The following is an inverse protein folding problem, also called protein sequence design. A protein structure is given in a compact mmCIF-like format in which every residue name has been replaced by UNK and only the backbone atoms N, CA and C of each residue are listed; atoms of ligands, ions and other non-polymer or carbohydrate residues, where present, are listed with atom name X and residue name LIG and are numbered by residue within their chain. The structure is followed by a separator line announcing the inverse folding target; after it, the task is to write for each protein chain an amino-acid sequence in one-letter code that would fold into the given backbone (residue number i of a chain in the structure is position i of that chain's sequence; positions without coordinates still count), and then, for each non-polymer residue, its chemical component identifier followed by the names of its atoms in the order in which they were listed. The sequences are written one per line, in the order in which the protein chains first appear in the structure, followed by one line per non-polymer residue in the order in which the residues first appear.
data_IF_591576343662
#
_entry.id   IF_591576343662
#
_cell.length_a   1.000
_cell.length_b   1.000
_cell.length_c   1.000
_cell.angle_alpha   90.00
_cell.angle_beta   90.00
_cell.angle_gamma   90.00
#
_symmetry.space_group_name_H-M   'P 1'
#
loop_
_entity.id
_entity.type
_entity.pdbx_description
1 polymer ?
#
# COMPACT_ATOMS: atom_id res chain seq x y z
N UNK A 1 -2.27 29.58 1.52
CA UNK A 1 -3.50 29.15 0.90
C UNK A 1 -3.08 30.43 0.23
N UNK A 2 -3.19 30.62 -1.19
CA UNK A 2 -3.06 31.68 -1.91
C UNK A 2 -3.81 33.05 -1.53
N UNK A 3 -2.49 34.57 -1.49
CA UNK A 3 -3.28 35.43 -0.98
C UNK A 3 -4.74 35.95 -1.03
N UNK A 4 -5.54 36.74 -0.70
CA UNK A 4 -6.82 36.89 -1.51
C UNK A 4 -7.05 37.69 -2.37
N UNK A 5 -5.90 37.97 -2.83
CA UNK A 5 -5.46 39.22 -3.83
C UNK A 5 -5.18 38.13 -4.81
N UNK A 6 -4.79 37.30 -5.59
CA UNK A 6 -4.35 36.11 -6.16
C UNK A 6 -6.17 35.34 -6.52
N UNK A 7 -7.12 36.48 -6.02
CA UNK A 7 -8.52 35.80 -6.66
C UNK A 7 -8.64 35.71 -8.16
N UNK A 8 -7.83 34.80 -8.89
CA UNK A 8 -7.77 34.71 -10.34
C UNK A 8 -9.40 35.05 -10.96
N UNK A 9 -9.99 35.90 -11.21
CA UNK A 9 -11.25 35.98 -12.20
C UNK A 9 -11.35 35.60 -13.36
N UNK A 10 -12.10 35.02 -13.92
CA UNK A 10 -12.08 34.42 -15.45
C UNK A 10 -12.36 35.82 -16.12
N UNK A 11 -11.77 36.11 -17.43
CA UNK A 11 -11.89 37.08 -18.40
C UNK A 11 -13.49 36.68 -18.72
N UNK A 12 -13.98 37.56 -19.24
CA UNK A 12 -15.29 37.38 -19.92
C UNK A 12 -15.03 36.60 -21.58
N UNK A 13 -13.40 36.50 -21.89
CA UNK A 13 -13.33 35.82 -23.14
C UNK A 13 -13.15 34.59 -22.78
N UNK A 14 -12.60 34.12 -21.73
CA UNK A 14 -12.46 32.88 -21.06
C UNK A 14 -13.78 32.13 -20.53
N UNK A 15 -14.62 32.79 -19.89
CA UNK A 15 -16.25 32.61 -19.60
C UNK A 15 -16.98 32.32 -20.82
N UNK A 16 -16.32 33.04 -22.18
CA UNK A 16 -16.76 32.56 -23.65
C UNK A 16 -17.05 31.29 -24.41
N UNK A 17 -15.33 30.96 -24.21
CA UNK A 17 -14.59 30.23 -24.12
C UNK A 17 -15.26 28.62 -23.71
N UNK A 18 -15.65 28.67 -22.69
CA UNK A 18 -15.91 27.64 -21.31
C UNK A 18 -17.61 27.54 -22.04
N UNK A 19 -18.30 28.68 -22.40
CA UNK A 19 -19.42 27.98 -22.93
C UNK A 19 -19.75 27.83 -24.01
N UNK A 20 -18.59 28.34 -25.14
CA UNK A 20 -18.66 27.31 -26.42
C UNK A 20 -18.72 26.36 -26.52
N UNK A 21 -18.09 25.82 -25.51
CA UNK A 21 -17.11 24.43 -25.25
C UNK A 21 -18.03 23.50 -24.62
N UNK A 22 -19.14 23.79 -24.10
CA UNK A 22 -20.19 23.30 -23.67
C UNK A 22 -21.50 23.35 -24.46
N UNK A 23 -21.39 24.10 -24.89
CA UNK A 23 -22.22 24.00 -25.98
C UNK A 23 -22.11 22.97 -27.24
N UNK A 24 -20.92 22.60 -27.42
CA UNK A 24 -20.28 22.19 -28.92
C UNK A 24 -20.34 20.36 -27.94
N UNK A 25 -20.83 20.56 -26.70
CA UNK A 25 -21.23 18.75 -26.52
C UNK A 25 -20.05 18.31 -25.20
N UNK A 26 -19.11 19.45 -24.91
CA UNK A 26 -18.47 18.80 -24.13
C UNK A 26 -18.62 18.22 -22.36
N UNK A 27 -18.37 16.85 -22.80
CA UNK A 27 -18.48 15.84 -21.17
C UNK A 27 -18.21 16.33 -19.97
N UNK A 28 -18.96 16.97 -19.35
CA UNK A 28 -18.52 17.24 -17.71
C UNK A 28 -17.94 15.87 -16.68
N UNK A 29 -16.81 15.46 -16.82
CA UNK A 29 -16.63 14.20 -16.05
C UNK A 29 -15.95 14.95 -14.70
N UNK A 30 -17.03 14.46 -13.40
CA UNK A 30 -16.65 14.15 -12.31
C UNK A 30 -14.95 13.64 -11.89
N UNK A 31 -14.38 14.86 -11.16
CA UNK A 31 -12.80 14.59 -10.68
C UNK A 31 -12.89 12.96 -10.01
N UNK A 32 -12.02 12.10 -10.51
CA UNK A 32 -12.01 10.31 -10.15
C UNK A 32 -11.43 10.35 -8.61
N UNK A 33 -11.12 11.61 -8.03
CA UNK A 33 -11.34 11.79 -6.21
C UNK A 33 -12.89 11.32 -5.83
N UNK A 34 -13.71 12.08 -6.21
CA UNK A 34 -14.83 11.97 -5.58
C UNK A 34 -15.68 11.35 -6.09
N UNK A 35 -15.83 10.67 -6.56
CA UNK A 35 -16.72 9.64 -7.20
C UNK A 35 -16.22 8.27 -6.12
N UNK A 36 -17.23 7.73 -6.27
CA UNK A 36 -17.78 6.51 -5.05
C UNK A 36 -17.22 5.41 -5.31
N UNK A 37 -16.18 4.61 -5.09
CA UNK A 37 -15.50 3.15 -6.08
C UNK A 37 -17.04 2.10 -6.08
N UNK A 38 -17.28 1.96 -7.45
CA UNK A 38 -18.29 1.07 -7.36
C UNK A 38 -18.39 -0.41 -7.50
N UNK A 39 -18.70 -1.31 -6.75
CA UNK A 39 -18.13 -2.59 -6.66
C UNK A 39 -18.75 -3.31 -8.17
N UNK A 40 -16.94 -3.86 -8.64
CA UNK A 40 -17.25 -4.53 -10.10
C UNK A 40 -17.77 -6.24 -9.79
N UNK A 41 -18.23 -6.42 -10.85
CA UNK A 41 -18.64 -7.99 -11.03
C UNK A 41 -17.31 -8.74 -11.13
N UNK A 42 -17.04 -10.07 -10.22
CA UNK A 42 -15.74 -10.82 -10.44
C UNK A 42 -16.19 -11.46 -11.31
N UNK A 43 -15.33 -11.34 -12.69
CA UNK A 43 -14.74 -12.06 -14.66
C UNK A 43 -14.91 -13.20 -14.55
N UNK A 44 -16.20 -13.75 -15.37
CA UNK A 44 -15.64 -15.17 -15.61
C UNK A 44 -14.69 -15.56 -16.23
N UNK A 45 -13.80 -16.84 -16.08
CA UNK A 45 -12.56 -17.34 -16.44
C UNK A 45 -12.46 -18.31 -17.12
N UNK A 46 -11.41 -18.89 -18.27
CA UNK A 46 -11.84 -19.96 -18.70
C UNK A 46 -11.01 -21.05 -17.66
N UNK A 47 -9.78 -20.60 -17.19
CA UNK A 47 -9.02 -21.41 -16.38
C UNK A 47 -8.99 -21.40 -14.89
N UNK A 48 -10.62 -21.87 -14.13
CA UNK A 48 -11.07 -21.76 -12.97
C UNK A 48 -10.54 -22.38 -12.05
N UNK A 49 -9.39 -23.17 -12.40
CA UNK A 49 -9.06 -24.54 -11.63
C UNK A 49 -7.71 -23.61 -11.22
N UNK A 50 -6.65 -22.58 -11.69
CA UNK A 50 -6.13 -22.00 -11.47
C UNK A 50 -5.95 -20.66 -10.30
N UNK A 51 -7.67 -20.11 -10.72
CA UNK A 51 -7.74 -19.23 -9.67
C UNK A 51 -7.84 -19.74 -7.75
N UNK A 52 -7.28 -19.31 -6.70
CA UNK A 52 -7.28 -19.36 -5.23
C UNK A 52 -8.04 -18.33 -4.93
N UNK A 53 -8.51 -16.94 -5.16
CA UNK A 53 -9.61 -16.02 -4.73
C UNK A 53 -9.86 -15.01 -5.78
N UNK A 54 -10.77 -14.05 -5.19
CA UNK A 54 -11.61 -13.56 -6.13
C UNK A 54 -10.58 -12.46 -6.77
N UNK A 55 -9.14 -11.93 -6.63
CA UNK A 55 -8.31 -11.28 -7.47
C UNK A 55 -7.93 -11.96 -7.97
N UNK A 56 -8.12 -12.83 -8.40
CA UNK A 56 -7.17 -13.63 -9.32
C UNK A 56 -7.84 -14.01 -10.49
N UNK A 57 -8.93 -13.37 -10.68
CA UNK A 57 -10.26 -13.75 -11.64
C UNK A 57 -9.89 -12.61 -12.32
N UNK A 58 -9.40 -11.60 -11.80
CA UNK A 58 -9.27 -10.16 -12.40
C UNK A 58 -7.92 -10.56 -13.40
N UNK A 59 -6.98 -10.61 -12.53
CA UNK A 59 -5.88 -11.12 -13.11
C UNK A 59 -5.76 -11.91 -14.55
N UNK A 60 -6.14 -13.42 -14.24
CA UNK A 60 -6.67 -14.05 -15.30
C UNK A 60 -7.79 -13.89 -16.47
N UNK A 61 -8.32 -13.16 -16.14
CA UNK A 61 -9.38 -12.58 -17.09
C UNK A 61 -8.66 -11.40 -18.09
N UNK A 62 -7.57 -10.49 -17.70
CA UNK A 62 -6.87 -9.62 -18.26
C UNK A 62 -5.69 -10.56 -19.05
N UNK A 63 -4.82 -11.42 -17.93
CA UNK A 63 -4.51 -12.70 -19.37
C UNK A 63 -4.95 -13.26 -20.25
N UNK A 64 -5.82 -13.89 -19.77
CA UNK A 64 -6.58 -14.65 -21.24
C UNK A 64 -7.18 -13.42 -21.97
N UNK A 65 -7.13 -12.58 -22.12
CA UNK A 65 -7.93 -11.28 -23.13
C UNK A 65 -6.72 -11.14 -24.01
N UNK A 66 -5.69 -10.81 -23.30
CA UNK A 66 -4.42 -11.20 -23.99
C UNK A 66 -3.22 -12.33 -24.54
N UNK A 67 -4.31 -13.33 -24.81
CA UNK A 67 -3.66 -14.36 -24.88
C UNK A 67 -2.72 -15.24 -23.88
N UNK A 68 -2.29 -14.93 -22.70
CA UNK A 68 -1.14 -15.08 -22.17
C UNK A 68 -1.40 -16.21 -21.26
N UNK A 69 -0.96 -17.29 -20.75
CA UNK A 69 -0.59 -17.70 -19.39
C UNK A 69 0.02 -17.66 -17.75
N UNK A 70 -0.76 -17.72 -17.11
CA UNK A 70 0.01 -17.24 -15.87
C UNK A 70 1.51 -18.30 -15.74
N UNK A 71 2.49 -17.75 -15.05
CA UNK A 71 3.77 -18.63 -15.00
C UNK A 71 3.81 -19.73 -14.32
N UNK A 72 4.35 -20.85 -14.14
CA UNK A 72 4.68 -21.66 -13.29
C UNK A 72 5.00 -21.16 -11.90
N UNK A 73 4.69 -21.53 -10.78
CA UNK A 73 4.62 -21.55 -9.58
C UNK A 73 6.58 -21.71 -9.49
N UNK A 74 7.25 -21.07 -9.05
CA UNK A 74 8.76 -20.93 -8.65
C UNK A 74 8.91 -22.17 -7.20
N UNK A 75 10.36 -22.96 -7.59
CA UNK A 75 10.74 -23.74 -6.85
C UNK A 75 11.01 -23.17 -4.93
N UNK A 76 10.73 -24.62 -4.45
CA UNK A 76 10.62 -24.02 -2.90
C UNK A 76 11.96 -23.07 -2.37
N UNK A 77 12.91 -23.30 -3.44
CA UNK A 77 14.37 -22.71 -2.68
C UNK A 77 13.78 -21.27 -2.90
N UNK A 78 13.47 -20.84 -4.10
CA UNK A 78 13.17 -19.40 -4.26
C UNK A 78 11.97 -18.88 -4.01
N UNK A 79 11.09 -19.68 -3.75
CA UNK A 79 9.75 -18.88 -2.68
C UNK A 79 9.99 -18.19 -1.55
N UNK A 80 11.06 -19.52 -0.51
CA UNK A 80 11.38 -18.75 0.29
C UNK A 80 12.01 -17.76 0.74
N UNK A 81 13.33 -17.84 -0.18
CA UNK A 81 13.93 -16.43 -0.54
C UNK A 81 13.55 -14.95 -0.55
N UNK A 82 12.23 -15.19 -1.63
CA UNK A 82 11.68 -14.02 -2.36
C UNK A 82 10.77 -13.46 -0.90
N UNK A 83 10.06 -14.85 -0.33
CA UNK A 83 8.76 -14.01 0.13
C UNK A 83 9.54 -13.66 1.96
N UNK A 84 11.03 -14.27 1.89
CA UNK A 84 11.63 -13.66 3.34
C UNK A 84 11.82 -11.80 3.12
N UNK A 85 12.59 -11.78 1.77
CA UNK A 85 12.97 -10.62 1.72
C UNK A 85 11.87 -9.23 1.35
N UNK A 86 10.42 -9.77 0.51
CA UNK A 86 9.65 -9.08 1.13
C UNK A 86 8.92 -8.64 2.25
N UNK A 87 8.68 -9.70 2.85
CA UNK A 87 8.34 -9.33 3.45
C UNK A 87 9.33 -9.02 5.23
N UNK A 88 10.61 -8.90 5.28
CA UNK A 88 11.60 -8.68 6.29
C UNK A 88 12.62 -7.85 5.95
N UNK A 89 12.42 -7.82 4.60
CA UNK A 89 13.82 -7.08 3.88
C UNK A 89 15.21 -7.85 3.67
N UNK A 90 15.01 -8.93 4.76
CA UNK A 90 16.09 -9.63 4.89
C UNK A 90 16.25 -11.07 4.40
N UNK A 91 17.34 -11.75 4.10
CA UNK A 91 17.57 -13.38 3.65
C UNK A 91 16.62 -14.18 4.81
N UNK A 92 16.53 -15.02 3.84
CA UNK A 92 16.34 -16.71 5.14
C UNK A 92 17.31 -17.10 5.69
N UNK A 93 17.58 -17.69 6.92
CA UNK A 93 18.29 -18.47 7.31
C UNK A 93 18.49 -19.69 6.53
N UNK A 94 19.73 -20.48 6.80
CA UNK A 94 20.03 -21.55 6.13
C UNK A 94 18.69 -22.24 7.04
N UNK A 95 18.77 -22.53 7.96
CA UNK A 95 17.86 -23.19 9.25
C UNK A 95 16.29 -23.43 8.81
N UNK A 96 16.02 -21.81 8.32
CA UNK A 96 15.02 -22.28 7.72
C UNK A 96 14.27 -22.68 6.18
N UNK A 97 14.98 -22.16 5.84
CA UNK A 97 15.16 -23.00 4.14
C UNK A 97 15.11 -23.86 4.04
N UNK A 98 15.81 -24.90 5.09
CA UNK A 98 16.18 -26.60 5.40
C UNK A 98 14.70 -26.85 6.32
N UNK A 99 14.38 -26.36 7.08
CA UNK A 99 12.65 -26.67 7.49
C UNK A 99 11.46 -26.62 6.62
N UNK A 100 11.60 -25.24 5.75
CA UNK A 100 10.50 -25.21 4.53
C UNK A 100 10.80 -26.29 3.88
N UNK A 101 12.29 -26.44 2.96
CA UNK A 101 12.21 -27.48 2.30
C UNK A 101 11.88 -29.28 2.77
N UNK A 102 11.58 -29.04 3.71
CA UNK A 102 11.22 -30.69 4.37
C UNK A 102 10.28 -31.15 4.63
N UNK A 103 9.59 -29.31 5.30
CA UNK A 103 8.08 -29.53 5.00
C UNK A 103 7.20 -29.96 4.48
N UNK A 104 6.26 -31.20 4.43
CA UNK A 104 5.14 -31.20 3.22
C UNK A 104 4.11 -31.29 3.51
N UNK A 105 3.70 -30.43 4.87
CA UNK A 105 2.13 -30.54 4.93
C UNK A 105 1.71 -29.30 4.06
N UNK A 106 0.45 -29.38 3.81
CA UNK A 106 -0.01 -29.14 2.19
C UNK A 106 -0.32 -27.10 2.78
N UNK A 107 -0.25 -26.79 3.57
CA UNK A 107 0.32 -25.34 4.01
C UNK A 107 1.50 -24.50 4.62
N UNK A 108 2.36 -25.58 4.00
CA UNK A 108 3.84 -25.30 4.47
C UNK A 108 4.19 -23.95 4.09
N UNK A 109 3.71 -23.45 2.66
CA UNK A 109 3.88 -21.68 2.54
C UNK A 109 3.42 -20.70 3.32
N UNK A 110 2.40 -21.18 3.58
CA UNK A 110 1.32 -19.93 4.42
C UNK A 110 1.82 -20.18 5.68
N UNK A 111 2.35 -21.47 6.15
CA UNK A 111 2.90 -21.10 7.59
C UNK A 111 4.46 -20.99 7.70
N UNK A 112 4.94 -20.43 6.47
CA UNK A 112 6.44 -19.69 6.82
C UNK A 112 6.12 -18.39 6.44
N UNK A 113 4.81 -18.00 5.66
CA UNK A 113 4.07 -16.60 6.08
C UNK A 113 3.68 -15.91 6.94
N UNK A 114 2.70 -16.81 7.56
CA UNK A 114 2.36 -16.80 9.14
C UNK A 114 3.32 -16.15 10.07
N UNK A 115 4.77 -16.86 10.22
CA UNK A 115 5.42 -16.46 11.15
C UNK A 115 6.13 -15.24 10.89
N UNK A 116 6.92 -15.23 9.31
CA UNK A 116 7.71 -14.28 9.07
C UNK A 116 6.30 -12.42 9.10
N UNK A 117 5.07 -12.42 8.87
CA UNK A 117 4.15 -11.51 9.18
C UNK A 117 4.02 -11.52 10.79
N UNK A 118 4.23 -12.61 11.52
CA UNK A 118 4.27 -12.35 13.02
C UNK A 118 5.59 -12.16 13.65
N UNK A 119 6.45 -11.62 12.82
CA UNK A 119 7.75 -11.37 13.16
C UNK A 119 7.61 -9.71 13.63
N UNK A 120 8.69 -9.32 14.16
CA UNK A 120 8.81 -7.71 14.55
C UNK A 120 9.43 -7.16 13.38
N UNK A 121 10.56 -7.91 12.96
CA UNK A 121 11.15 -7.61 11.30
C UNK A 121 10.00 -6.87 10.37
N UNK A 122 8.53 -7.53 10.40
CA UNK A 122 7.93 -7.13 9.24
C UNK A 122 7.43 -5.45 9.38
N UNK A 123 7.32 -5.29 10.91
CA UNK A 123 7.09 -3.96 11.15
C UNK A 123 8.16 -3.13 10.62
N UNK A 124 9.21 -3.45 11.08
CA UNK A 124 10.58 -2.61 10.69
C UNK A 124 10.67 -2.75 9.54
N UNK A 125 10.36 -3.82 8.23
CA UNK A 125 10.66 -3.22 7.68
C UNK A 125 9.22 -2.38 6.54
N UNK A 126 8.58 -2.49 6.95
CA UNK A 126 6.58 -2.02 6.08
C UNK A 126 6.68 -0.61 6.67
N UNK A 127 7.05 -0.13 7.89
CA UNK A 127 7.56 1.21 8.46
C UNK A 127 8.25 1.92 7.73
N UNK A 128 9.11 1.28 6.57
CA UNK A 128 10.51 2.37 5.97
C UNK A 128 9.68 2.80 4.88
N UNK A 129 8.73 2.41 4.05
CA UNK A 129 7.97 2.92 3.43
C UNK A 129 6.84 3.62 3.92
N UNK A 130 5.86 3.79 4.46
CA UNK A 130 5.07 4.56 4.82
C UNK A 130 6.23 6.32 5.23
N UNK A 131 7.47 5.80 6.35
CA UNK A 131 7.96 6.75 6.89
C UNK A 131 9.09 7.57 5.83
N UNK A 132 9.09 7.22 4.55
CA UNK A 132 9.83 7.50 3.12
C UNK A 132 8.82 8.50 2.84
N UNK A 133 7.54 7.96 2.59
CA UNK A 133 6.19 9.14 2.23
C UNK A 133 6.25 9.94 3.35
N UNK A 134 6.24 10.13 4.41
CA UNK A 134 5.90 11.14 6.05
C UNK A 134 7.61 12.10 5.65
N UNK A 135 8.51 11.30 4.88
CA UNK A 135 9.97 11.89 5.13
C UNK A 135 10.45 12.45 6.39
N UNK A 136 10.57 10.85 7.46
CA UNK A 136 10.63 11.07 8.10
C UNK A 136 12.37 11.26 8.35
N UNK A 137 13.33 11.32 9.37
CA UNK A 137 14.37 11.99 8.90
C UNK A 137 15.19 11.60 10.59
N UNK A 138 16.03 11.24 11.10
CA UNK A 138 16.63 11.19 12.30
C UNK A 138 17.03 12.29 12.39
N UNK A 139 17.70 13.07 11.83
CA UNK A 139 18.41 14.75 11.40
C UNK A 139 17.23 15.98 10.26
N UNK A 140 17.86 16.90 10.60
CA UNK A 140 17.27 17.77 9.63
C UNK A 140 17.69 18.11 8.51
N UNK A 141 18.78 17.33 8.06
CA UNK A 141 19.24 17.29 6.97
C UNK A 141 19.91 17.96 6.38
N UNK A 142 19.50 19.63 5.78
CA UNK A 142 19.91 20.20 4.94
C UNK A 142 20.27 21.49 5.65
N UNK A 143 21.22 22.35 5.35
CA UNK A 143 22.21 23.22 6.10
C UNK A 143 22.28 23.30 7.28
N UNK A 144 21.89 22.60 8.49
CA UNK A 144 22.35 22.56 9.71
C UNK A 144 21.62 20.91 10.37
N UNK A 145 22.61 19.93 10.51
CA UNK A 145 22.18 18.46 10.36
C UNK A 145 22.17 18.40 11.84
N UNK A 146 21.19 19.35 12.48
CA UNK A 146 20.73 18.68 14.16
C UNK A 146 19.68 17.32 14.51
N UNK A 147 20.07 16.64 15.55
CA UNK A 147 19.20 15.66 15.56
C UNK A 147 17.90 16.12 15.77
N UNK A 148 17.22 15.15 15.31
CA UNK A 148 15.66 15.34 15.56
C UNK A 148 15.00 14.28 16.87
N UNK A 149 14.47 14.62 17.78
CA UNK A 149 14.05 13.75 18.90
C UNK A 149 12.25 13.39 18.58
N UNK A 150 12.20 12.63 17.00
CA UNK A 150 10.50 12.32 16.92
C UNK A 150 10.90 10.75 16.43
N UNK A 151 12.11 9.97 16.83
CA UNK A 151 11.96 8.46 16.82
C UNK A 151 10.57 7.92 17.81
N UNK A 152 9.74 8.37 18.52
CA UNK A 152 8.49 8.16 19.14
C UNK A 152 7.50 7.66 17.79
N UNK A 153 7.85 8.39 17.00
CA UNK A 153 6.82 8.29 15.47
C UNK A 153 7.32 7.66 14.45
N UNK A 154 8.79 7.03 14.68
CA UNK A 154 8.78 5.51 14.04
C UNK A 154 8.63 4.39 14.60
N UNK A 155 8.62 4.78 15.77
CA UNK A 155 8.45 3.07 16.70
C UNK A 155 7.09 2.82 16.67
N UNK A 156 6.45 4.02 17.11
CA UNK A 156 4.74 4.39 16.79
C UNK A 156 4.26 3.18 15.35
N UNK A 157 4.68 3.98 14.46
CA UNK A 157 4.29 3.30 13.11
C UNK A 157 4.98 1.82 12.66
N UNK A 158 6.26 1.25 12.97
CA UNK A 158 6.50 -0.12 13.39
C UNK A 158 5.75 -0.76 14.57
N UNK A 159 5.40 -0.06 15.36
CA UNK A 159 4.34 -1.02 16.12
C UNK A 159 2.57 -0.98 15.27
N UNK A 160 2.25 -0.27 15.13
CA UNK A 160 1.07 -0.15 13.99
C UNK A 160 1.05 -1.23 12.99
N UNK A 161 1.83 -0.98 12.18
CA UNK A 161 2.18 -2.55 11.30
C UNK A 161 2.22 -3.83 11.92
N UNK A 162 3.25 -3.63 13.19
CA UNK A 162 3.18 -5.33 13.44
C UNK A 162 1.41 -5.72 14.59
N UNK A 163 1.03 -4.72 15.14
CA UNK A 163 -0.40 -5.03 15.78
C UNK A 163 -1.27 -5.13 14.48
N UNK A 164 -1.01 -5.03 13.54
CA UNK A 164 -1.96 -4.70 12.48
C UNK A 164 -3.01 -3.64 12.89
N UNK A 165 -2.60 -2.62 13.27
CA UNK A 165 -3.68 -1.88 13.14
C UNK A 165 -4.74 -1.41 12.11
N UNK A 166 -5.88 -1.75 12.51
CA UNK A 166 -7.08 -1.01 11.07
C UNK A 166 -6.55 0.25 10.57
N UNK A 167 -6.47 0.40 9.29
CA UNK A 167 -5.93 1.90 8.72
C UNK A 167 -7.00 3.14 8.66
N UNK A 168 -7.98 2.95 9.06
CA UNK A 168 -8.75 4.30 9.67
C UNK A 168 -8.19 4.60 11.08
N UNK A 169 -8.20 4.17 12.18
CA UNK A 169 -7.43 4.14 13.15
C UNK A 169 -6.34 4.73 12.77
N UNK A 170 -5.35 4.62 12.37
CA UNK A 170 -4.04 5.07 12.11
C UNK A 170 -4.25 6.10 11.24
N UNK A 171 -4.98 6.40 10.24
CA UNK A 171 -4.93 7.42 9.84
C UNK A 171 -5.57 8.71 10.61
N UNK A 172 -6.99 8.46 11.39
CA UNK A 172 -7.15 9.46 12.56
C UNK A 172 -6.18 9.53 13.56
N UNK A 173 -5.66 9.06 13.96
CA UNK A 173 -4.45 9.03 15.17
C UNK A 173 -3.57 9.91 14.67
N UNK A 174 -3.11 10.12 13.29
CA UNK A 174 -2.13 10.79 12.33
C UNK A 174 -2.50 12.33 11.89
N UNK A 175 -3.72 12.66 11.77
CA UNK A 175 -4.45 13.51 11.60
C UNK A 175 -5.17 14.36 12.82
N UNK A 176 -5.16 13.91 13.85
CA UNK A 176 -6.49 14.46 14.98
C UNK A 176 -5.87 13.56 16.08
N UNK A 177 -4.89 13.32 16.41
CA UNK A 177 -4.21 12.17 17.45
C UNK A 177 -4.86 13.64 18.94
N UNK A 178 -4.51 14.64 18.73
CA UNK A 178 -4.50 15.62 19.77
C UNK A 178 -6.02 15.93 19.88
N UNK A 179 -6.92 15.11 19.66
CA UNK A 179 -8.41 15.35 19.75
C UNK A 179 -8.86 13.98 19.95
N UNK A 180 -8.42 12.61 20.49
CA UNK A 180 -8.49 11.78 21.57
C UNK A 180 -8.47 11.45 22.26
N UNK A 181 -9.74 11.15 22.96
CA UNK A 181 -10.39 11.72 24.34
C UNK A 181 -9.37 10.68 25.62
N UNK A 182 -8.47 9.83 24.59
CA UNK A 182 -7.51 8.85 25.85
C UNK A 182 -6.23 9.39 25.50
N UNK A 183 -5.83 10.74 25.38
CA UNK A 183 -4.60 10.96 25.37
C UNK A 183 -3.32 10.04 26.07
N UNK A 184 -2.40 9.04 25.60
CA UNK A 184 -1.92 8.65 25.97
C UNK A 184 0.13 8.98 25.64
N UNK A 185 0.88 9.04 26.85
CA UNK A 185 2.05 9.73 26.32
C UNK A 185 2.67 8.54 25.69
N UNK A 186 2.16 7.57 25.37
CA UNK A 186 2.94 5.73 25.28
C UNK A 186 2.36 5.21 23.79
#
# INVERSE_FOLDING_TARGET
MPPPEAHKTLKPEQIALLREWVKEGAEYEEHWSFLAPKAQAVPVVKQAGWVRNATDNFILARLEKEGLTPSPEADRRSLIRRVTYDLTGLPPTPEEVKAFLEDNAPDAYENVVNRLLASPRYGEHRAHYWLDVARYGDTHGLHTDHFRSIWPYRDYVIKAYNEDKHFDQFIKEQLAGDMLPDETLD
#
